data_IF_337905765110
#
_entry.id   IF_337905765110
#
_cell.length_a   1.000
_cell.length_b   1.000
_cell.length_c   1.000
_cell.angle_alpha   90.00
_cell.angle_beta   90.00
_cell.angle_gamma   90.00
#
_symmetry.space_group_name_H-M   'P 1'
#
loop_
_entity.id
_entity.type
_entity.pdbx_description
1 polymer ?
#
# COMPACT_ATOMS: atom_id res chain seq x y z
N UNK A 1 17.90 -53.30 47.95
CA UNK A 1 18.62 -52.61 46.79
C UNK A 1 17.84 -52.65 45.41
N UNK A 2 17.02 -51.74 44.74
CA UNK A 2 16.92 -51.60 43.22
C UNK A 2 15.79 -50.80 43.19
N UNK A 3 15.94 -49.90 42.18
CA UNK A 3 15.27 -48.28 42.40
C UNK A 3 14.04 -48.71 41.08
N UNK A 4 12.79 -47.74 41.75
CA UNK A 4 11.75 -48.06 40.85
C UNK A 4 11.93 -47.28 39.55
N UNK A 5 11.96 -47.24 38.10
CA UNK A 5 11.81 -46.28 37.14
C UNK A 5 10.88 -45.71 37.02
N UNK A 6 10.33 -44.43 36.45
CA UNK A 6 9.47 -43.86 36.66
C UNK A 6 9.93 -43.31 34.88
N UNK A 7 8.58 -43.48 34.05
CA UNK A 7 8.54 -42.90 32.86
C UNK A 7 7.73 -41.62 33.17
N UNK A 8 8.30 -40.42 32.71
CA UNK A 8 8.04 -38.81 32.42
C UNK A 8 7.47 -38.99 31.27
N UNK A 9 6.42 -39.28 31.13
CA UNK A 9 5.73 -38.42 29.27
C UNK A 9 5.41 -37.30 29.20
N UNK A 10 6.65 -36.35 28.30
CA UNK A 10 6.10 -34.91 28.18
C UNK A 10 5.59 -35.01 26.60
N UNK A 11 3.59 -34.70 27.58
CA UNK A 11 3.04 -34.38 26.61
C UNK A 11 3.24 -32.58 26.01
N UNK A 12 3.78 -32.86 24.85
CA UNK A 12 4.17 -31.12 24.18
C UNK A 12 2.67 -31.02 23.48
N UNK A 13 1.78 -29.99 24.46
CA UNK A 13 0.69 -29.61 23.72
C UNK A 13 1.27 -28.40 22.41
N UNK A 14 1.64 -29.19 21.19
CA UNK A 14 1.27 -28.40 19.69
C UNK A 14 0.50 -27.61 20.03
N UNK A 15 0.47 -26.23 20.10
CA UNK A 15 -0.82 -25.64 19.74
C UNK A 15 -0.42 -25.10 17.74
N UNK A 16 -1.09 -26.43 17.33
CA UNK A 16 -1.54 -25.55 15.97
C UNK A 16 -2.42 -24.19 15.36
N UNK A 17 -1.22 -23.76 15.76
CA UNK A 17 -1.84 -21.93 15.17
C UNK A 17 -2.35 -22.35 13.43
N UNK A 18 -3.33 -22.69 13.49
CA UNK A 18 -4.13 -22.82 11.80
C UNK A 18 -3.54 -21.20 11.05
N UNK A 19 -2.51 -21.22 10.14
CA UNK A 19 -1.98 -19.97 9.72
C UNK A 19 -3.89 -19.75 8.98
N UNK A 20 -4.40 -18.17 9.41
CA UNK A 20 -5.58 -17.75 8.73
C UNK A 20 -5.32 -17.25 8.17
N UNK A 21 -5.69 -16.58 6.67
CA UNK A 21 -5.78 -15.62 6.33
C UNK A 21 -6.03 -14.16 6.91
N UNK A 22 -4.83 -13.23 6.92
CA UNK A 22 -4.69 -11.91 7.71
C UNK A 22 -4.95 -10.96 6.25
N UNK A 23 -5.82 -9.89 6.49
CA UNK A 23 -5.65 -9.15 5.51
C UNK A 23 -4.53 -7.60 6.09
N UNK A 24 -4.10 -7.85 5.26
CA UNK A 24 -2.67 -6.11 5.40
C UNK A 24 -3.54 -4.86 4.64
N UNK A 25 -3.69 -3.36 4.80
CA UNK A 25 -3.76 -2.57 4.38
C UNK A 25 -2.22 -1.73 4.59
N UNK A 26 -1.91 -1.34 3.21
CA UNK A 26 -1.04 -0.26 2.84
C UNK A 26 -0.95 0.57 2.26
N UNK A 27 0.22 1.62 2.69
CA UNK A 27 -0.05 2.86 1.57
C UNK A 27 1.20 3.47 1.68
N UNK A 28 1.69 3.54 0.45
CA UNK A 28 3.02 5.02 0.45
C UNK A 28 2.27 6.01 0.41
N UNK A 29 2.96 7.01 0.96
CA UNK A 29 2.45 8.38 0.67
C UNK A 29 3.39 9.59 0.83
N UNK A 30 3.52 10.01 -0.61
CA UNK A 30 4.31 11.31 -1.05
C UNK A 30 5.04 10.68 -1.97
N UNK A 31 4.69 11.31 -3.30
CA UNK A 31 5.85 10.88 -4.15
C UNK A 31 6.08 12.18 -5.22
N UNK A 32 6.91 11.70 -6.04
CA UNK A 32 7.41 13.13 -6.86
C UNK A 32 6.81 12.66 -8.22
N UNK A 33 6.53 14.00 -8.54
CA UNK A 33 6.02 13.70 -10.53
C UNK A 33 6.82 13.58 -11.19
N UNK A 34 7.19 12.88 -12.45
CA UNK A 34 8.57 12.47 -12.94
C UNK A 34 8.67 13.54 -14.31
N UNK A 35 7.52 13.90 -14.56
CA UNK A 35 7.52 14.73 -15.97
C UNK A 35 7.61 16.30 -15.74
N UNK A 36 6.62 16.99 -14.09
CA UNK A 36 7.21 18.19 -13.42
C UNK A 36 8.18 18.27 -12.82
N UNK A 37 8.72 17.08 -11.96
CA UNK A 37 9.80 17.77 -10.86
C UNK A 37 8.97 17.77 -9.38
N UNK A 38 7.61 17.83 -9.75
CA UNK A 38 7.13 18.36 -8.30
C UNK A 38 6.98 17.17 -7.21
N UNK A 39 6.91 17.29 -5.78
CA UNK A 39 6.86 16.50 -5.06
C UNK A 39 5.70 16.91 -4.34
N UNK A 40 4.41 15.42 -4.58
CA UNK A 40 3.38 15.43 -4.37
C UNK A 40 3.21 15.36 -2.54
N UNK A 41 2.99 15.87 -1.50
CA UNK A 41 2.73 15.08 -0.36
C UNK A 41 1.64 14.12 0.18
N UNK A 42 0.30 14.52 -0.47
CA UNK A 42 -0.80 13.67 -0.66
C UNK A 42 -0.53 12.74 -1.66
N UNK A 43 0.09 12.26 -2.50
CA UNK A 43 -0.23 11.27 -3.65
C UNK A 43 -0.12 10.43 -2.90
N UNK A 44 -1.01 9.39 -3.02
CA UNK A 44 -0.73 8.30 -2.29
C UNK A 44 -0.92 6.80 -3.13
N UNK A 45 -0.16 5.82 -2.55
CA UNK A 45 0.06 4.58 -3.16
C UNK A 45 -0.84 3.63 -2.28
N UNK A 46 -2.21 3.32 -2.36
CA UNK A 46 -2.58 2.30 -1.14
C UNK A 46 -3.42 1.42 -1.64
N UNK A 47 -3.49 0.09 -1.06
CA UNK A 47 -4.19 -1.61 -1.27
C UNK A 47 -3.98 -2.16 -0.22
N UNK A 48 -4.53 -3.62 -0.60
CA UNK A 48 -4.30 -4.22 0.59
C UNK A 48 -3.88 -6.01 -0.48
N UNK A 49 -3.85 -6.88 1.13
CA UNK A 49 -3.21 -8.06 0.31
C UNK A 49 -4.18 -9.23 1.53
N UNK A 50 -4.56 -9.99 1.50
CA UNK A 50 -4.79 -10.75 1.86
C UNK A 50 -4.12 -12.33 1.54
N UNK A 51 -3.35 -12.42 3.04
CA UNK A 51 -1.95 -13.83 3.34
C UNK A 51 -2.20 -15.15 4.06
N UNK A 52 -1.56 -15.80 4.06
CA UNK A 52 -1.58 -16.71 5.32
C UNK A 52 -0.11 -17.23 5.39
N UNK A 53 0.56 -16.76 6.66
CA UNK A 53 1.66 -17.27 6.68
C UNK A 53 2.08 -18.73 6.78
N UNK A 54 1.92 -19.36 5.87
CA UNK A 54 1.81 -21.09 6.30
C UNK A 54 3.05 -21.77 6.31
N UNK A 55 4.49 -21.27 6.04
CA UNK A 55 5.59 -21.48 6.76
C UNK A 55 6.21 -21.12 8.06
N UNK A 56 5.66 -20.12 8.91
CA UNK A 56 5.39 -19.57 9.88
C UNK A 56 7.09 -18.62 10.03
N UNK A 57 7.57 -18.27 9.08
CA UNK A 57 8.47 -17.70 9.04
C UNK A 57 8.57 -16.15 9.29
N UNK A 58 7.10 -15.35 9.77
CA UNK A 58 7.00 -14.17 9.93
C UNK A 58 6.98 -12.93 8.55
N UNK A 59 6.86 -13.59 7.67
CA UNK A 59 7.17 -12.70 6.44
C UNK A 59 6.17 -13.60 5.46
N UNK A 60 5.73 -12.80 4.35
CA UNK A 60 4.60 -13.46 3.15
C UNK A 60 5.13 -13.71 2.22
N UNK A 61 5.54 -14.31 1.19
CA UNK A 61 5.85 -14.53 -0.26
C UNK A 61 4.34 -14.65 -1.03
N UNK A 62 5.03 -14.34 -2.08
CA UNK A 62 3.88 -14.29 -3.29
C UNK A 62 2.99 -15.77 -3.50
N UNK A 63 3.38 -16.64 -2.56
CA UNK A 63 3.14 -17.63 -3.03
C UNK A 63 2.17 -18.41 -1.88
N UNK A 64 2.15 -17.19 -0.60
CA UNK A 64 1.57 -17.18 0.32
C UNK A 64 -0.23 -15.87 0.27
N UNK A 65 -0.04 -15.32 -0.58
CA UNK A 65 -1.12 -14.54 -1.07
C UNK A 65 -2.20 -15.63 -1.92
N UNK A 66 -3.42 -15.25 -1.46
CA UNK A 66 -4.93 -15.02 -1.70
C UNK A 66 -5.45 -14.24 -2.55
N UNK A 67 -5.33 -13.02 -2.07
CA UNK A 67 -5.75 -11.78 -3.30
C UNK A 67 -4.66 -10.74 -2.84
N UNK A 68 -4.72 -9.93 -3.63
CA UNK A 68 -3.81 -8.44 -3.91
C UNK A 68 -4.81 -7.44 -4.31
N UNK A 69 -4.51 -5.86 -3.74
CA UNK A 69 -5.05 -4.98 -4.66
C UNK A 69 -4.06 -3.75 -4.11
N UNK A 70 -4.41 -2.93 -5.57
CA UNK A 70 -3.48 -1.67 -5.55
C UNK A 70 -4.15 -0.62 -6.09
N UNK A 71 -4.31 0.56 -5.51
CA UNK A 71 -4.92 1.51 -6.79
C UNK A 71 -4.04 3.20 -6.23
N UNK A 72 -4.43 4.21 -6.43
CA UNK A 72 -3.42 5.57 -6.62
C UNK A 72 -4.45 6.79 -6.42
N UNK A 73 -4.33 7.81 -5.19
CA UNK A 73 -5.08 8.61 -4.91
C UNK A 73 -4.17 10.06 -5.25
N UNK A 74 -3.87 11.32 -5.43
CA UNK A 74 -5.58 11.52 -5.72
C UNK A 74 -6.22 11.71 -7.33
N UNK A 75 -5.22 11.03 -8.01
CA UNK A 75 -5.66 11.05 -9.51
C UNK A 75 -6.82 10.17 -9.84
N UNK A 76 -7.79 9.34 -9.06
CA UNK A 76 -8.50 8.67 -9.80
C UNK A 76 -8.67 7.57 -10.25
N UNK A 77 -7.85 6.75 -9.89
CA UNK A 77 -7.72 5.45 -9.86
C UNK A 77 -8.61 4.56 -8.95
N UNK A 78 -9.18 3.83 -9.78
CA UNK A 78 -9.89 2.75 -9.13
C UNK A 78 -8.90 2.04 -9.16
N UNK A 79 -8.97 1.06 -7.38
CA UNK A 79 -7.65 0.57 -6.83
C UNK A 79 -7.83 -0.99 -8.33
N UNK A 80 -6.91 -1.61 -8.74
CA UNK A 80 -6.87 -3.07 -9.34
C UNK A 80 -6.29 -4.05 -9.01
N UNK A 81 -7.19 -4.57 -8.47
CA UNK A 81 -6.51 -6.48 -8.15
C UNK A 81 -5.55 -7.22 -9.27
N UNK A 82 -4.40 -7.68 -9.12
CA UNK A 82 -3.89 -8.54 -9.42
C UNK A 82 -4.04 -9.82 -8.40
N UNK A 83 -4.16 -10.86 -8.83
CA UNK A 83 -4.31 -12.96 -7.77
C UNK A 83 -2.80 -12.59 -7.58
N UNK A 84 -2.72 -13.78 -7.17
CA UNK A 84 -1.04 -14.18 -6.59
C UNK A 84 0.22 -14.69 -7.89
N UNK A 85 -0.77 -14.12 -9.44
CA UNK A 85 -0.09 -14.70 -10.61
C UNK A 85 -0.26 -13.65 -12.02
N UNK A 86 0.34 -14.00 -12.96
CA UNK A 86 0.35 -13.23 -14.51
C UNK A 86 -1.37 -14.13 -14.92
N UNK A 87 -1.93 -13.45 -15.54
CA UNK A 87 -2.69 -13.82 -16.30
C UNK A 87 -3.30 -12.80 -17.44
N UNK A 88 -4.13 -13.28 -18.40
CA UNK A 88 -4.74 -12.72 -19.67
C UNK A 88 -5.89 -13.01 -19.61
N UNK A 89 -7.36 -12.24 -20.11
CA UNK A 89 -8.75 -12.43 -20.31
C UNK A 89 -8.25 -11.35 -21.80
N UNK A 90 -9.33 -12.19 -22.61
CA UNK A 90 -9.95 -10.42 -23.94
C UNK A 90 -9.83 -9.23 -23.14
N UNK A 91 -9.17 -8.31 -24.20
CA UNK A 91 -8.29 -6.78 -23.85
C UNK A 91 -7.80 -6.62 -22.55
N UNK A 92 -7.57 -7.62 -21.77
CA UNK A 92 -7.21 -7.43 -20.40
C UNK A 92 -5.60 -8.54 -20.35
N UNK A 93 -4.56 -7.67 -19.50
CA UNK A 93 -3.35 -8.62 -18.87
C UNK A 93 -3.13 -8.06 -17.35
N UNK A 94 -2.43 -8.79 -16.51
CA UNK A 94 -2.14 -8.97 -15.38
C UNK A 94 -0.97 -9.77 -14.95
N UNK A 95 -0.24 -8.87 -14.34
CA UNK A 95 1.06 -9.63 -13.75
C UNK A 95 1.03 -9.56 -12.01
N UNK A 96 1.34 -10.14 -11.40
CA UNK A 96 2.15 -9.80 -9.74
C UNK A 96 3.69 -10.60 -10.36
N UNK A 97 4.75 -9.53 -10.34
CA UNK A 97 5.87 -10.23 -11.04
C UNK A 97 6.77 -10.83 -9.38
N UNK A 98 6.55 -9.52 -8.62
CA UNK A 98 7.07 -9.84 -7.06
C UNK A 98 6.20 -9.62 -6.18
N UNK A 99 6.59 -10.29 -4.95
CA UNK A 99 5.75 -9.75 -3.91
C UNK A 99 6.72 -10.51 -2.52
N UNK A 100 6.77 -9.76 -1.50
CA UNK A 100 7.21 -9.56 -0.16
C UNK A 100 6.63 -9.16 0.73
N UNK A 101 6.57 -9.62 1.51
CA UNK A 101 6.48 -8.63 3.16
C UNK A 101 6.60 -9.10 4.46
N UNK A 102 7.52 -8.19 5.18
CA UNK A 102 7.86 -8.39 6.45
C UNK A 102 7.78 -7.44 7.50
N UNK A 103 7.90 -7.01 8.44
CA UNK A 103 7.95 -5.78 9.21
C UNK A 103 9.48 -5.61 9.29
N UNK A 104 10.79 -6.16 8.96
CA UNK A 104 12.02 -5.75 8.80
C UNK A 104 12.15 -4.67 7.37
N UNK A 105 11.60 -5.64 6.57
CA UNK A 105 12.03 -5.32 5.31
C UNK A 105 11.15 -4.35 4.07
N UNK A 106 9.66 -4.55 5.05
CA UNK A 106 8.36 -3.46 4.18
C UNK A 106 7.76 -3.97 3.06
N UNK A 107 6.82 -3.72 2.66
CA UNK A 107 6.44 -4.22 1.08
C UNK A 107 7.58 -3.98 -0.30
N UNK A 108 7.80 -5.30 -0.62
CA UNK A 108 7.86 -5.35 -2.25
C UNK A 108 7.18 -5.57 -2.99
N UNK A 109 7.01 -4.85 -3.93
CA UNK A 109 5.84 -5.54 -4.80
C UNK A 109 6.51 -4.67 -6.44
N UNK A 110 5.92 -6.06 -7.40
CA UNK A 110 6.30 -5.63 -8.80
C UNK A 110 4.91 -6.19 -9.47
N UNK A 111 4.20 -5.10 -9.83
CA UNK A 111 3.17 -5.46 -10.58
C UNK A 111 2.47 -5.10 -11.60
N UNK A 112 1.72 -5.16 -12.67
CA UNK A 112 1.25 -4.14 -13.50
C UNK A 112 -0.25 -4.91 -14.07
N UNK A 113 -1.28 -3.88 -14.76
CA UNK A 113 -2.56 -4.03 -15.08
C UNK A 113 -2.63 -3.71 -16.41
N UNK A 114 -3.26 -3.63 -17.62
CA UNK A 114 -3.77 -3.51 -18.49
C UNK A 114 -4.58 -4.01 -19.09
N UNK A 115 -5.67 -2.62 -19.43
CA UNK A 115 -6.84 -3.29 -20.38
C UNK A 115 -6.84 -2.39 -21.46
N UNK A 116 -6.93 -3.22 -22.73
CA UNK A 116 -7.16 -1.61 -24.33
C UNK A 116 -8.13 -3.01 -24.96
N UNK A 117 -8.93 -1.94 -25.70
CA UNK A 117 -9.58 -2.14 -27.00
C UNK A 117 -9.54 -1.22 -27.94
N UNK A 118 -9.96 -1.29 -28.72
CA UNK A 118 -9.76 -0.84 -30.40
C UNK A 118 -9.48 0.79 -30.11
N UNK A 119 -10.59 1.53 -29.36
CA UNK A 119 -10.48 3.04 -29.29
C UNK A 119 -10.37 3.84 -27.78
N UNK A 120 -10.12 2.63 -27.04
CA UNK A 120 -10.15 2.82 -25.29
C UNK A 120 -8.62 2.03 -24.97
N UNK A 121 -8.07 2.58 -23.45
CA UNK A 121 -7.10 1.86 -23.16
C UNK A 121 -6.79 3.08 -21.66
N UNK A 122 -5.98 1.93 -20.75
CA UNK A 122 -6.21 2.40 -19.30
C UNK A 122 -5.14 0.94 -18.99
N UNK A 123 -4.07 1.60 -18.21
CA UNK A 123 -3.22 0.63 -17.59
C UNK A 123 -2.37 0.89 -16.21
N UNK A 124 -2.03 0.22 -15.51
CA UNK A 124 -0.75 0.35 -14.60
C UNK A 124 0.37 -0.16 -13.95
N UNK A 125 1.10 0.09 -13.77
CA UNK A 125 2.35 -0.80 -13.32
C UNK A 125 3.33 0.11 -11.88
N UNK A 126 3.17 -0.79 -11.53
CA UNK A 126 3.89 -0.82 -9.94
C UNK A 126 5.75 -1.62 -9.51
N UNK A 127 6.40 -0.89 -9.03
CA UNK A 127 7.51 -1.10 -8.71
C UNK A 127 8.24 -0.23 -7.42
N UNK A 128 7.89 -1.42 -6.49
CA UNK A 128 7.68 -0.59 -5.02
C UNK A 128 9.89 0.05 -4.96
N UNK A 129 9.73 1.21 -4.78
CA UNK A 129 10.97 2.19 -4.73
C UNK A 129 11.74 2.42 -5.83
N UNK A 130 11.13 1.94 -6.64
CA UNK A 130 11.12 3.04 -8.13
C UNK A 130 10.38 3.66 -8.43
N UNK A 131 9.11 3.41 -9.30
CA UNK A 131 8.34 3.78 -9.56
C UNK A 131 6.51 3.40 -9.96
N UNK A 132 5.47 4.33 -9.90
CA UNK A 132 4.22 4.05 -10.49
C UNK A 132 3.73 4.70 -11.14
N UNK A 133 3.33 3.71 -12.57
CA UNK A 133 3.24 4.25 -13.62
C UNK A 133 2.08 4.38 -13.87
N UNK A 134 0.98 4.99 -14.41
CA UNK A 134 -0.58 5.11 -15.12
C UNK A 134 -0.54 5.65 -16.13
N UNK A 135 -1.25 5.02 -17.42
CA UNK A 135 -1.79 5.76 -18.91
C UNK A 135 -3.15 5.12 -18.83
N UNK A 136 -3.96 6.09 -19.69
CA UNK A 136 -5.26 5.95 -20.48
C UNK A 136 -4.96 6.64 -21.27
N UNK A 137 -6.20 5.96 -22.37
CA UNK A 137 -6.53 7.00 -23.72
C UNK A 137 -8.05 6.44 -24.01
N UNK A 138 -8.38 7.04 -24.98
CA UNK A 138 -9.64 6.91 -25.27
C UNK A 138 -10.11 7.94 -26.67
N UNK A 139 -11.58 7.56 -27.00
CA UNK A 139 -11.94 8.51 -27.92
C UNK A 139 -12.57 9.80 -27.64
N UNK A 140 -11.87 11.06 -28.02
CA UNK A 140 -12.25 12.04 -27.56
C UNK A 140 -11.83 12.39 -26.31
N UNK A 141 -10.91 11.58 -25.55
CA UNK A 141 -10.33 12.14 -24.07
C UNK A 141 -8.56 12.45 -24.62
N UNK A 142 -8.07 13.13 -24.12
CA UNK A 142 -6.70 13.62 -23.88
C UNK A 142 -6.22 11.96 -23.55
N UNK A 143 -4.65 12.38 -24.30
CA UNK A 143 -3.85 10.88 -23.93
C UNK A 143 -3.23 11.47 -21.77
N UNK A 144 -3.37 10.48 -20.85
CA UNK A 144 -2.93 10.57 -20.07
C UNK A 144 -2.02 9.17 -19.76
N UNK A 145 -0.77 9.99 -19.10
CA UNK A 145 0.56 9.05 -19.16
C UNK A 145 1.32 9.60 -18.02
N UNK A 146 1.61 9.47 -16.95
CA UNK A 146 1.96 9.53 -15.29
C UNK A 146 2.89 8.58 -14.80
N UNK A 147 3.49 9.35 -14.38
CA UNK A 147 4.87 8.19 -13.59
C UNK A 147 5.14 9.13 -12.24
N UNK A 148 4.96 8.69 -11.44
CA UNK A 148 5.74 9.03 -9.95
C UNK A 148 6.72 8.13 -9.87
N UNK A 149 7.52 8.63 -8.91
CA UNK A 149 8.93 8.24 -8.09
C UNK A 149 8.94 7.99 -6.72
N UNK A 150 9.28 7.44 -6.15
CA UNK A 150 9.38 7.27 -4.99
C UNK A 150 10.74 7.97 -4.72
N UNK A 151 10.98 9.05 -3.71
CA UNK A 151 11.80 9.39 -3.12
C UNK A 151 11.99 8.91 -1.68
N UNK A 152 13.64 9.55 -0.97
CA UNK A 152 13.36 9.32 0.79
C UNK A 152 12.62 9.72 1.70
N UNK A 153 11.76 11.10 0.93
CA UNK A 153 10.52 11.17 1.90
C UNK A 153 9.23 10.80 1.87
N UNK A 154 9.07 9.61 0.45
CA UNK A 154 8.51 8.75 0.86
C UNK A 154 7.57 7.71 2.01
N UNK A 155 7.26 8.02 2.64
CA UNK A 155 6.00 7.27 3.60
C UNK A 155 5.87 5.83 3.61
N UNK A 156 5.88 5.01 4.12
CA UNK A 156 5.10 3.66 4.46
C UNK A 156 4.32 3.37 5.45
N UNK A 157 3.10 2.61 5.70
CA UNK A 157 2.54 2.30 6.71
C UNK A 157 1.60 0.85 6.01
N UNK A 158 1.69 0.00 7.37
CA UNK A 158 0.82 -1.32 7.08
C UNK A 158 0.09 -1.46 8.58
N UNK A 159 -0.43 -2.29 8.19
CA UNK A 159 -1.59 -2.76 9.36
C UNK A 159 -2.95 -4.08 8.47
N UNK A 160 -3.22 -4.04 9.66
CA UNK A 160 -4.60 -4.73 9.89
C UNK A 160 -6.17 -4.24 9.67
N UNK A 161 -5.87 -2.97 10.16
CA UNK A 161 -7.06 -1.83 9.30
C UNK A 161 -6.85 -0.79 8.41
N UNK A 162 -7.81 -0.10 7.97
CA UNK A 162 -7.64 0.45 6.52
C UNK A 162 -6.94 1.55 6.99
N UNK A 163 -5.94 2.24 6.25
CA UNK A 163 -5.24 3.06 6.26
C UNK A 163 -5.85 4.69 6.13
N UNK A 164 -6.18 5.88 6.54
CA UNK A 164 -7.18 7.03 6.05
C UNK A 164 -6.79 7.29 5.00
N UNK A 165 -7.31 7.69 4.16
CA UNK A 165 -6.88 8.86 2.95
C UNK A 165 -6.02 10.16 3.66
N UNK A 166 -4.80 10.24 2.85
CA UNK A 166 -4.29 11.61 3.51
C UNK A 166 -5.54 12.82 3.15
N UNK A 167 -5.99 13.38 4.32
CA UNK A 167 -6.56 14.69 4.24
C UNK A 167 -5.59 15.98 4.25
N UNK A 168 -5.72 17.02 3.39
CA UNK A 168 -5.16 17.99 3.33
C UNK A 168 -5.44 18.78 4.38
N UNK A 169 -4.40 18.87 5.61
CA UNK A 169 -4.88 19.58 6.64
C UNK A 169 -5.03 20.85 6.39
N UNK A 170 -6.55 21.80 6.67
CA UNK A 170 -6.91 22.80 6.54
C UNK A 170 -5.89 23.88 7.36
N UNK A 171 -5.08 24.61 6.99
CA UNK A 171 -3.79 25.61 7.85
C UNK A 171 -4.32 25.21 9.39
N UNK A 172 -3.71 24.43 9.72
CA UNK A 172 -3.84 24.11 11.16
C UNK A 172 -3.00 25.18 11.66
N UNK A 173 -1.73 25.84 11.28
CA UNK A 173 -0.89 26.50 11.27
C UNK A 173 -2.03 28.42 11.31
N UNK A 174 -2.97 28.30 10.06
CA UNK A 174 -3.27 29.35 10.27
C UNK A 174 -4.41 29.47 11.36
N UNK A 175 -4.87 29.07 11.54
CA UNK A 175 -5.91 28.92 12.97
C UNK A 175 -4.98 28.43 14.37
N UNK A 176 -3.29 28.46 14.51
CA UNK A 176 -3.14 28.68 15.49
C UNK A 176 -2.52 29.93 15.36
N UNK A 177 -2.17 30.63 14.24
CA UNK A 177 -1.81 31.93 14.51
C UNK A 177 -2.97 32.95 13.96
N UNK A 178 -4.36 32.52 14.06
CA UNK A 178 -5.38 33.53 14.49
C UNK A 178 -5.56 33.33 15.81
N UNK A 179 -5.67 32.01 16.36
CA UNK A 179 -5.19 32.13 17.79
C UNK A 179 -4.89 32.79 19.13
N UNK A 180 -3.56 32.68 18.18
CA UNK A 180 -2.33 33.46 19.13
C UNK A 180 -1.98 34.75 18.40
N UNK A 181 -3.01 35.62 17.42
CA UNK A 181 -3.18 36.73 17.14
C UNK A 181 -4.53 37.44 18.45
N UNK A 182 -5.13 36.51 18.43
CA UNK A 182 -6.39 36.86 19.25
C UNK A 182 -6.06 36.91 20.57
N UNK A 183 -5.37 35.99 21.43
CA UNK A 183 -4.93 36.34 22.49
C UNK A 183 -3.96 37.24 23.29
N UNK A 184 -2.81 37.99 21.90
CA UNK A 184 -2.08 39.22 22.21
C UNK A 184 -3.19 40.13 21.95
N UNK A 185 -4.05 40.30 21.40
CA UNK A 185 -4.86 41.58 20.90
C UNK A 185 -5.54 41.57 22.29
N UNK A 186 -6.31 40.37 22.94
CA UNK A 186 -6.97 40.68 23.98
C UNK A 186 -6.08 41.29 25.20
N UNK A 187 -4.79 40.83 25.60
CA UNK A 187 -4.33 41.03 26.65
C UNK A 187 -3.86 42.21 26.29
N UNK A 188 -3.71 43.24 25.28
CA UNK A 188 -3.16 44.68 25.34
C UNK A 188 -4.28 45.69 25.49
N UNK A 189 -5.87 44.95 24.88
CA UNK A 189 -6.84 45.86 25.59
C UNK A 189 -7.29 45.67 27.41
N UNK A 190 -6.52 45.16 27.72
CA UNK A 190 -6.24 44.62 29.68
C UNK A 190 -5.47 45.04 29.95
N UNK A 191 -4.88 45.81 29.71
CA UNK A 191 -3.88 46.81 30.18
C UNK A 191 -4.14 48.07 30.16
#
# INVERSE_FOLDING_TARGET
MNKKMLLAGLVGTLFATSASAETFYFAYQGLLNKDTGVFNPIAQINGFFVASDLNQDGSFSKNELDYFNVGFTPEGGSGWGVGNSCGSAPYENWCLDDFSYSNSNGLRLEASVSISVEDHGWGASIDTGKSYNHYSHGEGRPYVDVTYLWTPETTFQVGLTPIPAPIPEPATWAMLGVGLSGLMLAGRRRR
#
